data_IF_525665535841
#
_entry.id   IF_525665535841
#
_cell.length_a   1.000
_cell.length_b   1.000
_cell.length_c   1.000
_cell.angle_alpha   90.00
_cell.angle_beta   90.00
_cell.angle_gamma   90.00
#
_symmetry.space_group_name_H-M   'P 1'
#
loop_
_entity.id
_entity.type
_entity.pdbx_description
1 polymer ?
#
# COMPACT_ATOMS: atom_id res chain seq x y z
N UNK A 1 67.44 -11.00 -60.00
CA UNK A 1 67.48 -10.15 -61.70
C UNK A 1 66.60 -8.50 -61.17
N UNK A 2 67.76 -7.48 -61.24
CA UNK A 2 67.18 -6.24 -61.47
C UNK A 2 65.94 -5.58 -60.35
N UNK A 3 65.71 -4.22 -60.52
CA UNK A 3 66.67 -3.14 -60.01
C UNK A 3 65.85 -2.16 -59.48
N UNK A 4 66.00 -1.16 -58.75
CA UNK A 4 65.92 0.25 -58.46
C UNK A 4 64.33 0.60 -57.92
N UNK A 5 63.58 1.62 -57.45
CA UNK A 5 64.40 2.83 -57.29
C UNK A 5 63.10 3.53 -55.79
N UNK A 6 64.13 4.29 -55.22
CA UNK A 6 63.59 5.17 -54.06
C UNK A 6 62.16 6.27 -54.64
N UNK A 7 61.53 7.07 -53.72
CA UNK A 7 61.02 7.88 -53.44
C UNK A 7 60.61 8.72 -51.76
N UNK A 8 60.89 9.61 -51.70
CA UNK A 8 60.70 10.22 -50.52
C UNK A 8 59.81 11.07 -50.85
N UNK A 9 58.81 11.26 -49.80
CA UNK A 9 57.55 12.65 -49.84
C UNK A 9 56.34 12.39 -49.08
N UNK A 10 56.85 13.27 -47.86
CA UNK A 10 55.05 14.28 -47.10
C UNK A 10 53.90 13.90 -46.32
N UNK A 11 54.36 14.03 -45.05
CA UNK A 11 53.07 13.94 -43.88
C UNK A 11 52.51 14.99 -44.57
N UNK A 12 51.26 15.09 -44.99
CA UNK A 12 50.10 16.13 -44.96
C UNK A 12 49.43 16.11 -43.54
N UNK A 13 49.63 17.36 -42.79
CA UNK A 13 48.86 18.07 -41.56
C UNK A 13 47.58 17.80 -41.17
N UNK A 14 47.23 17.72 -40.55
CA UNK A 14 45.94 17.90 -39.86
C UNK A 14 44.79 18.84 -39.64
N UNK A 15 44.07 19.33 -40.69
CA UNK A 15 43.25 19.83 -40.70
C UNK A 15 42.14 20.35 -39.43
N UNK A 16 42.63 21.54 -38.87
CA UNK A 16 41.76 22.20 -37.67
C UNK A 16 40.11 22.75 -38.16
N UNK A 17 39.17 22.16 -37.73
CA UNK A 17 37.99 22.78 -38.02
C UNK A 17 37.56 24.32 -37.66
N UNK A 18 37.01 25.25 -38.43
CA UNK A 18 37.10 26.68 -38.31
C UNK A 18 36.33 27.26 -36.98
N UNK A 19 36.58 28.24 -36.33
CA UNK A 19 36.26 28.53 -34.99
C UNK A 19 34.85 29.32 -35.42
N UNK A 20 33.41 29.16 -34.51
CA UNK A 20 32.42 29.89 -34.53
C UNK A 20 32.82 31.03 -34.37
N UNK A 21 32.11 32.23 -35.30
CA UNK A 21 31.76 33.20 -35.23
C UNK A 21 31.52 34.27 -33.85
N UNK A 22 31.99 35.20 -33.62
CA UNK A 22 31.89 35.72 -32.28
C UNK A 22 30.00 36.21 -31.99
N UNK A 23 29.58 35.95 -31.03
CA UNK A 23 28.23 36.19 -30.30
C UNK A 23 28.51 37.90 -30.22
N UNK A 24 27.56 38.48 -31.26
CA UNK A 24 27.21 40.17 -30.42
C UNK A 24 26.48 40.24 -29.75
N UNK A 25 27.41 40.55 -28.37
CA UNK A 25 26.66 41.46 -27.01
C UNK A 25 25.36 42.03 -27.49
N UNK A 26 24.41 41.80 -27.42
CA UNK A 26 23.12 42.86 -27.61
C UNK A 26 22.75 43.44 -26.41
N UNK A 27 22.55 44.34 -26.28
CA UNK A 27 22.52 45.87 -25.40
C UNK A 27 21.74 45.63 -24.02
N UNK A 28 21.68 46.08 -22.98
CA UNK A 28 21.08 45.81 -21.89
C UNK A 28 20.58 47.72 -22.02
N UNK A 29 18.99 47.32 -21.78
CA UNK A 29 18.08 48.52 -22.06
C UNK A 29 17.13 48.50 -20.58
N UNK A 30 17.24 48.74 -19.82
CA UNK A 30 16.30 49.26 -18.74
C UNK A 30 14.69 49.02 -17.91
N UNK A 31 15.27 48.18 -16.44
CA UNK A 31 14.45 48.61 -16.13
C UNK A 31 13.34 49.47 -15.84
N UNK A 32 12.16 49.54 -15.45
CA UNK A 32 11.61 50.89 -14.06
C UNK A 32 11.60 50.27 -13.03
N UNK A 33 11.79 51.03 -11.59
CA UNK A 33 11.74 51.13 -10.52
C UNK A 33 10.63 51.02 -9.80
N UNK A 34 10.45 50.42 -8.87
CA UNK A 34 9.47 50.40 -7.13
C UNK A 34 8.22 51.47 -7.72
N UNK A 35 7.26 50.60 -6.81
CA UNK A 35 5.74 51.50 -6.06
C UNK A 35 5.31 49.97 -4.84
N UNK A 36 6.01 50.90 -3.69
CA UNK A 36 4.94 50.47 -2.45
C UNK A 36 5.43 51.84 -1.83
N UNK A 37 4.70 52.33 -0.98
CA UNK A 37 3.70 51.65 0.19
C UNK A 37 2.26 51.91 0.00
N UNK A 38 1.05 51.79 0.55
CA UNK A 38 0.17 51.72 1.10
C UNK A 38 0.26 50.81 2.44
N UNK A 39 0.15 51.48 3.71
CA UNK A 39 0.16 51.10 4.66
C UNK A 39 -1.43 50.90 5.27
N UNK A 40 -2.28 50.09 5.71
CA UNK A 40 -3.20 50.19 6.83
C UNK A 40 -3.14 49.10 8.12
N UNK A 41 -3.02 49.65 8.87
CA UNK A 41 -3.02 48.64 10.24
C UNK A 41 -4.20 48.23 10.59
N UNK A 42 -3.95 47.27 11.67
CA UNK A 42 -4.35 46.44 12.23
C UNK A 42 -5.74 46.87 13.14
N UNK A 43 -7.14 46.50 13.06
CA UNK A 43 -7.63 46.46 13.94
C UNK A 43 -8.64 45.66 14.82
N UNK A 44 -8.21 44.92 15.97
CA UNK A 44 -8.66 44.91 17.51
C UNK A 44 -8.23 45.04 18.46
N UNK A 45 -8.67 45.29 19.66
CA UNK A 45 -10.09 44.65 20.18
C UNK A 45 -10.60 45.37 21.22
N UNK A 46 -11.70 45.05 21.64
CA UNK A 46 -12.29 45.36 23.10
C UNK A 46 -13.35 44.30 23.40
N UNK A 47 -12.69 43.61 24.57
CA UNK A 47 -13.25 42.77 25.70
C UNK A 47 -14.39 43.90 26.65
N UNK A 48 -15.82 44.12 26.77
CA UNK A 48 -16.32 43.94 28.17
C UNK A 48 -17.75 43.89 28.47
N UNK A 49 -17.95 43.12 29.24
CA UNK A 49 -19.14 42.86 29.76
C UNK A 49 -20.29 43.68 30.56
N UNK A 50 -21.38 44.21 30.43
CA UNK A 50 -22.00 44.65 31.39
C UNK A 50 -23.72 44.22 31.61
N UNK A 51 -24.10 43.60 32.55
CA UNK A 51 -25.59 43.78 32.64
C UNK A 51 -25.88 45.22 32.99
N UNK A 52 -27.68 45.29 32.87
CA UNK A 52 -28.63 45.52 34.20
C UNK A 52 -29.93 44.78 34.25
N UNK A 53 -29.98 44.43 35.31
CA UNK A 53 -31.55 44.56 36.11
C UNK A 53 -32.35 45.37 35.85
N UNK A 54 -33.95 45.41 36.13
CA UNK A 54 -34.14 45.82 36.88
C UNK A 54 -34.72 45.22 37.74
N UNK A 55 -35.52 45.00 39.21
CA UNK A 55 -36.02 44.68 40.02
C UNK A 55 -37.39 45.18 40.34
N UNK A 56 -38.67 45.03 40.33
CA UNK A 56 -39.54 45.15 41.35
C UNK A 56 -40.39 43.77 41.82
N UNK A 57 -40.63 43.64 43.03
CA UNK A 57 -41.27 43.82 44.27
C UNK A 57 -42.75 42.92 43.75
N UNK A 58 -43.16 41.14 44.51
CA UNK A 58 -43.66 41.09 45.24
C UNK A 58 -45.50 41.56 44.99
N UNK A 59 -46.35 40.37 45.21
CA UNK A 59 -47.18 40.05 45.86
C UNK A 59 -47.84 38.87 46.28
N UNK A 60 -47.74 38.29 47.63
CA UNK A 60 -47.95 36.84 48.20
C UNK A 60 -49.97 37.26 48.64
N UNK A 61 -50.18 36.14 48.11
CA UNK A 61 -50.59 34.68 49.47
C UNK A 61 -51.43 33.84 49.09
N UNK A 62 -52.48 33.12 49.78
CA UNK A 62 -51.88 31.48 49.94
C UNK A 62 -53.39 30.84 49.18
N UNK A 63 -53.44 29.15 48.97
CA UNK A 63 -54.47 28.25 49.41
C UNK A 63 -54.11 26.95 48.89
N UNK A 64 -53.46 26.48 50.11
CA UNK A 64 -53.60 24.65 50.81
C UNK A 64 -53.41 23.73 50.16
N UNK A 65 -52.88 22.83 50.82
CA UNK A 65 -52.60 21.43 50.73
C UNK A 65 -53.37 20.53 50.12
N UNK A 66 -53.43 19.44 49.71
CA UNK A 66 -54.03 18.31 49.84
C UNK A 66 -53.16 16.87 49.02
N UNK A 67 -53.00 15.79 49.82
CA UNK A 67 -51.98 15.25 49.63
C UNK A 67 -51.51 14.29 48.58
N UNK A 68 -50.26 14.06 48.57
CA UNK A 68 -50.08 12.78 47.55
C UNK A 68 -49.87 11.67 47.38
N UNK A 69 -50.33 11.17 46.16
CA UNK A 69 -51.02 9.24 45.85
C UNK A 69 -49.15 9.09 45.36
N UNK A 70 -48.84 8.22 45.84
CA UNK A 70 -47.53 7.35 45.24
C UNK A 70 -47.54 7.34 43.69
N UNK A 71 -46.21 7.23 43.57
CA UNK A 71 -45.45 7.22 41.89
C UNK A 71 -45.91 6.07 41.47
N UNK A 72 -47.23 6.15 40.32
CA UNK A 72 -47.62 4.75 39.40
C UNK A 72 -45.75 4.93 38.81
N UNK A 73 -45.43 3.51 38.56
CA UNK A 73 -44.94 2.89 37.64
C UNK A 73 -45.38 3.04 36.14
N UNK A 74 -45.05 3.60 35.65
CA UNK A 74 -45.27 3.83 33.95
C UNK A 74 -44.83 2.80 33.35
N UNK A 75 -44.19 1.46 33.29
CA UNK A 75 -44.20 0.65 32.70
C UNK A 75 -43.96 0.84 31.43
N UNK A 76 -42.86 1.73 30.83
CA UNK A 76 -42.56 1.74 29.75
C UNK A 76 -42.42 0.38 29.03
N UNK A 77 -42.78 -0.01 27.57
CA UNK A 77 -42.98 -1.26 27.26
C UNK A 77 -41.37 -1.64 27.80
N UNK A 78 -40.81 -2.77 28.18
CA UNK A 78 -39.16 -3.20 28.13
C UNK A 78 -39.26 -3.45 26.79
N UNK A 79 -38.03 -2.72 26.39
CA UNK A 79 -37.36 -2.99 25.34
C UNK A 79 -36.75 -4.25 25.60
N UNK A 80 -37.38 -5.25 24.45
CA UNK A 80 -37.28 -6.36 24.26
C UNK A 80 -36.04 -6.48 24.27
N UNK A 81 -34.47 -7.49 25.21
CA UNK A 81 -33.39 -7.43 24.81
C UNK A 81 -33.54 -7.97 23.58
N UNK A 82 -33.11 -7.50 22.30
CA UNK A 82 -33.00 -8.22 21.62
C UNK A 82 -31.59 -9.51 21.66
N UNK A 83 -31.70 -10.26 22.15
CA UNK A 83 -30.73 -11.40 22.63
C UNK A 83 -30.18 -11.78 20.69
N UNK A 84 -29.71 -11.21 20.25
CA UNK A 84 -29.15 -11.57 18.75
C UNK A 84 -27.78 -12.20 19.11
N UNK A 85 -27.49 -13.25 18.46
CA UNK A 85 -26.40 -14.33 18.73
C UNK A 85 -25.29 -13.14 17.82
N UNK A 86 -24.48 -12.70 18.74
CA UNK A 86 -23.10 -12.52 17.94
C UNK A 86 -21.85 -13.53 17.42
N UNK A 87 -21.63 -13.77 16.38
CA UNK A 87 -21.05 -14.50 15.87
C UNK A 87 -19.92 -13.57 15.83
N UNK A 88 -18.49 -13.96 16.40
CA UNK A 88 -17.42 -13.79 16.18
C UNK A 88 -16.32 -14.39 15.25
N UNK A 89 -16.24 -14.03 13.82
CA UNK A 89 -15.62 -14.78 13.22
C UNK A 89 -13.82 -15.02 13.17
N UNK A 90 -13.63 -16.64 13.21
CA UNK A 90 -12.31 -17.47 13.33
C UNK A 90 -11.79 -16.97 12.22
N UNK A 91 -10.71 -16.19 12.74
CA UNK A 91 -9.58 -16.33 11.48
C UNK A 91 -8.75 -17.36 10.83
N UNK A 92 -8.15 -18.41 12.11
CA UNK A 92 -7.83 -19.37 11.72
C UNK A 92 -8.88 -20.42 11.03
N UNK A 93 -9.90 -20.01 11.17
CA UNK A 93 -10.54 -21.35 10.05
C UNK A 93 -11.55 -19.99 9.12
N UNK A 94 -11.05 -19.19 8.78
CA UNK A 94 -11.99 -18.09 7.37
C UNK A 94 -10.72 -17.91 6.19
N UNK A 95 -10.98 -18.17 5.26
CA UNK A 95 -10.07 -17.52 4.00
C UNK A 95 -10.98 -17.03 3.21
N UNK A 96 -10.01 -16.14 2.15
CA UNK A 96 -11.25 -14.93 1.48
C UNK A 96 -9.94 -15.23 0.26
N UNK A 97 -10.68 -15.83 -1.09
CA UNK A 97 -10.32 -16.22 -2.48
C UNK A 97 -11.00 -14.43 -3.67
N UNK A 98 -9.94 -13.73 -3.85
CA UNK A 98 -10.36 -12.75 -4.87
C UNK A 98 -9.88 -13.37 -6.16
N UNK A 99 -10.79 -13.81 -7.19
CA UNK A 99 -10.63 -14.29 -8.52
C UNK A 99 -11.01 -13.28 -9.64
N UNK A 100 -9.51 -12.94 -10.48
CA UNK A 100 -10.23 -11.87 -11.64
C UNK A 100 -9.31 -12.60 -12.80
N UNK A 101 -10.02 -12.83 -14.25
CA UNK A 101 -9.42 -13.03 -15.09
C UNK A 101 -8.54 -12.41 -15.55
N UNK A 102 -7.49 -13.26 -16.38
CA UNK A 102 -6.29 -12.60 -16.79
C UNK A 102 -5.83 -13.50 -18.22
N UNK A 103 -5.21 -12.35 -19.39
CA UNK A 103 -5.08 -12.98 -20.26
C UNK A 103 -3.32 -12.69 -21.01
N UNK A 104 -2.39 -13.60 -21.59
CA UNK A 104 -1.38 -12.99 -21.83
C UNK A 104 -0.44 -13.65 -22.68
N UNK A 105 0.14 -12.53 -23.16
CA UNK A 105 0.81 -12.96 -24.90
C UNK A 105 0.72 -14.12 -25.27
N UNK A 106 0.70 -14.82 -25.65
CA UNK A 106 1.06 -15.87 -26.31
C UNK A 106 0.93 -17.36 -26.07
N UNK A 107 -0.59 -17.16 -25.03
CA UNK A 107 -1.35 -18.37 -23.83
C UNK A 107 -2.64 -18.39 -24.04
N UNK A 108 -3.36 -19.24 -25.18
CA UNK A 108 -4.81 -18.71 -25.63
C UNK A 108 -5.95 -19.06 -24.27
N UNK A 109 -5.38 -20.16 -23.49
CA UNK A 109 -6.45 -20.70 -22.12
C UNK A 109 -6.48 -19.17 -21.26
N UNK A 110 -7.76 -19.12 -20.97
CA UNK A 110 -7.94 -17.85 -20.09
C UNK A 110 -7.39 -18.66 -18.35
N UNK A 111 -6.48 -17.51 -17.84
CA UNK A 111 -6.23 -17.58 -16.73
C UNK A 111 -6.55 -17.02 -15.82
N UNK A 112 -6.94 -17.28 -14.47
CA UNK A 112 -7.44 -16.76 -13.51
C UNK A 112 -6.25 -16.36 -12.17
N UNK A 113 -6.00 -15.48 -12.02
CA UNK A 113 -5.39 -14.28 -11.12
C UNK A 113 -6.22 -14.84 -9.74
N UNK A 114 -5.64 -15.24 -8.73
CA UNK A 114 -5.90 -16.24 -7.30
C UNK A 114 -5.14 -15.26 -6.08
N UNK A 115 -6.20 -14.32 -5.45
CA UNK A 115 -5.42 -13.47 -4.53
C UNK A 115 -5.63 -13.92 -3.40
N UNK A 116 -5.12 -14.42 -2.42
CA UNK A 116 -5.86 -15.16 -1.25
C UNK A 116 -5.90 -14.52 0.46
N UNK A 117 -6.58 -14.00 1.38
CA UNK A 117 -6.06 -14.35 2.62
C UNK A 117 -6.91 -14.85 3.97
N UNK A 118 -6.19 -14.96 4.49
CA UNK A 118 -7.04 -15.48 6.24
C UNK A 118 -6.96 -14.52 7.30
N UNK A 119 -6.64 -12.95 7.06
CA UNK A 119 -6.54 -11.80 7.81
C UNK A 119 -7.99 -11.34 7.90
N UNK A 120 -9.08 -12.06 8.74
CA UNK A 120 -10.36 -11.26 8.27
C UNK A 120 -10.78 -11.00 10.14
N UNK A 121 -11.23 -10.34 10.16
CA UNK A 121 -12.00 -9.80 11.26
C UNK A 121 -13.46 -9.37 11.93
N UNK A 122 -13.46 -9.39 13.48
CA UNK A 122 -15.37 -8.56 13.05
C UNK A 122 -16.20 -9.79 13.55
N UNK A 123 -17.81 -9.53 13.56
CA UNK A 123 -18.61 -9.79 13.93
C UNK A 123 -19.58 -10.10 13.22
N UNK A 124 -21.04 -10.44 13.32
CA UNK A 124 -21.94 -10.40 12.30
C UNK A 124 -23.06 -10.69 13.84
N UNK A 125 -23.73 -9.56 14.02
CA UNK A 125 -24.78 -9.91 15.08
C UNK A 125 -26.15 -10.17 14.43
N UNK A 126 -27.15 -11.65 14.63
CA UNK A 126 -28.21 -11.52 13.96
C UNK A 126 -29.15 -12.02 15.16
N UNK A 127 -30.50 -11.25 15.16
CA UNK A 127 -31.61 -12.00 16.31
C UNK A 127 -32.20 -12.98 15.74
N UNK A 128 -33.26 -13.95 16.48
CA UNK A 128 -33.66 -14.49 16.08
C UNK A 128 -34.73 -14.59 15.04
N UNK A 129 -35.36 -13.12 14.50
CA UNK A 129 -36.03 -13.07 13.41
C UNK A 129 -35.09 -13.16 11.91
N UNK A 130 -33.70 -13.21 12.23
CA UNK A 130 -32.72 -12.90 11.05
C UNK A 130 -32.22 -11.71 10.78
N UNK A 131 -32.44 -10.38 11.60
CA UNK A 131 -32.29 -8.89 11.21
C UNK A 131 -30.94 -8.70 11.95
N UNK A 132 -30.55 -8.06 11.44
CA UNK A 132 -28.77 -7.49 11.43
C UNK A 132 -28.64 -6.55 12.40
N UNK A 133 -27.80 -6.89 13.74
CA UNK A 133 -27.86 -5.86 14.70
C UNK A 133 -26.67 -4.89 14.23
N UNK A 134 -26.98 -3.17 14.82
CA UNK A 134 -25.77 -2.48 14.55
C UNK A 134 -23.99 -2.49 14.65
N UNK A 135 -24.16 -3.86 15.32
CA UNK A 135 -22.55 -3.89 15.70
C UNK A 135 -22.08 -4.35 14.54
N UNK A 136 -22.29 -5.31 13.80
CA UNK A 136 -22.05 -6.32 12.69
C UNK A 136 -21.06 -5.17 12.16
N UNK A 137 -19.51 -5.53 11.84
CA UNK A 137 -19.01 -5.37 11.02
C UNK A 137 -17.47 -6.76 10.60
N UNK A 138 -17.21 -6.57 9.27
CA UNK A 138 -16.28 -7.57 9.29
C UNK A 138 -14.87 -6.59 8.65
N UNK A 139 -13.60 -6.83 8.70
CA UNK A 139 -12.81 -6.17 8.09
C UNK A 139 -11.96 -7.20 7.93
N UNK A 140 -11.37 -6.68 6.99
CA UNK A 140 -10.11 -7.97 5.68
C UNK A 140 -9.05 -6.74 5.68
N UNK A 141 -8.09 -7.37 6.21
CA UNK A 141 -6.50 -7.20 6.20
C UNK A 141 -6.17 -6.89 4.70
N UNK A 142 -6.11 -5.68 3.65
CA UNK A 142 -5.86 -6.25 2.34
C UNK A 142 -4.15 -6.18 2.33
N UNK A 143 -3.60 -5.71 3.48
CA UNK A 143 -2.06 -5.67 3.10
C UNK A 143 -1.59 -7.30 2.91
N UNK A 144 -2.61 -8.32 3.71
CA UNK A 144 -2.28 -9.79 3.53
C UNK A 144 -2.62 -10.09 2.60
N UNK A 145 -2.93 -10.04 1.42
CA UNK A 145 -3.70 -10.39 0.32
C UNK A 145 -2.24 -10.68 -0.33
N UNK A 146 -2.02 -12.43 -0.94
CA UNK A 146 -1.27 -12.81 -1.37
C UNK A 146 -1.73 -13.77 -2.46
N UNK A 147 -0.77 -14.15 -3.71
CA UNK A 147 -1.27 -15.05 -4.53
C UNK A 147 0.28 -15.95 -4.79
N UNK A 148 0.56 -16.31 -5.55
CA UNK A 148 1.34 -17.77 -6.45
C UNK A 148 2.84 -16.66 -6.94
N UNK A 149 2.55 -15.39 -6.95
CA UNK A 149 3.41 -14.57 -7.87
C UNK A 149 3.66 -13.02 -6.78
N UNK A 150 5.13 -12.91 -6.07
CA UNK A 150 4.80 -11.86 -5.11
C UNK A 150 5.29 -10.77 -5.57
N UNK A 151 5.78 -10.88 -7.30
CA UNK A 151 5.94 -9.41 -7.79
C UNK A 151 4.41 -8.57 -8.25
N UNK A 152 3.05 -9.62 -8.48
CA UNK A 152 2.15 -9.33 -8.60
C UNK A 152 1.71 -8.80 -7.22
N UNK A 153 1.79 -9.52 -6.08
CA UNK A 153 1.24 -8.89 -4.54
C UNK A 153 1.76 -7.43 -4.53
N UNK A 154 3.45 -7.18 -5.17
CA UNK A 154 3.63 -6.15 -4.34
C UNK A 154 2.72 -4.84 -5.48
N UNK A 155 2.42 -5.23 -6.49
CA UNK A 155 2.04 -4.68 -7.78
C UNK A 155 0.45 -4.15 -7.00
N UNK A 156 0.11 -5.39 -6.83
CA UNK A 156 -1.81 -4.97 -6.55
C UNK A 156 -1.88 -4.13 -5.29
N UNK A 157 -0.81 -4.46 -4.10
CA UNK A 157 -0.77 -3.93 -2.94
C UNK A 157 -0.55 -2.45 -3.29
N UNK A 158 0.70 -1.88 -3.99
CA UNK A 158 0.86 -0.60 -4.06
C UNK A 158 0.35 0.26 -4.93
N UNK A 159 -0.35 -0.03 -5.85
CA UNK A 159 -0.47 0.70 -7.19
C UNK A 159 -2.02 0.19 -7.22
N UNK A 160 -2.42 -0.96 -7.22
CA UNK A 160 -4.34 -1.24 -7.31
C UNK A 160 -5.24 -1.00 -6.29
N UNK A 161 -4.88 -1.57 -4.98
CA UNK A 161 -5.62 -1.62 -3.75
C UNK A 161 -5.02 -0.26 -2.53
N UNK A 162 -3.75 0.29 -3.35
CA UNK A 162 -2.58 1.91 -2.68
C UNK A 162 -3.03 0.94 -1.18
N UNK A 163 -2.14 -0.09 -0.44
CA UNK A 163 -2.69 -0.23 0.91
C UNK A 163 -1.64 0.47 2.07
N UNK A 164 -0.65 1.41 1.36
CA UNK A 164 -0.50 2.50 2.51
C UNK A 164 -1.77 3.27 2.80
N UNK A 165 -2.73 3.59 2.45
CA UNK A 165 -3.83 4.36 1.90
C UNK A 165 -4.68 3.97 2.57
N UNK A 166 -5.11 2.62 2.35
CA UNK A 166 -6.19 2.01 2.44
C UNK A 166 -5.76 0.29 2.91
N UNK A 167 -5.34 0.23 4.14
CA UNK A 167 -4.94 -1.04 4.63
C UNK A 167 -6.26 -2.08 4.91
N UNK A 168 -7.41 -1.66 4.81
CA UNK A 168 -8.20 -2.42 5.41
C UNK A 168 -9.23 -2.36 4.50
N UNK A 169 -10.09 -3.70 4.25
CA UNK A 169 -11.69 -3.40 3.02
C UNK A 169 -12.39 -3.84 4.66
N UNK A 170 -14.06 -3.18 4.45
CA UNK A 170 -15.08 -3.02 5.90
C UNK A 170 -16.29 -3.48 4.83
N UNK A 171 -16.56 -4.54 5.26
CA UNK A 171 -18.31 -5.21 4.88
C UNK A 171 -19.14 -4.40 6.54
N UNK A 172 -20.24 -3.67 5.89
CA UNK A 172 -20.88 -3.38 7.27
C UNK A 172 -22.44 -4.23 6.25
N UNK A 173 -22.40 -5.82 6.92
CA UNK A 173 -23.91 -6.14 6.19
C UNK A 173 -25.59 -5.42 6.83
N UNK A 174 -26.12 -4.76 6.08
CA UNK A 174 -27.39 -4.59 6.12
C UNK A 174 -28.58 -5.15 6.22
N UNK A 175 -28.79 -6.35 5.07
CA UNK A 175 -29.84 -7.03 5.52
C UNK A 175 -29.55 -8.77 5.12
N UNK A 176 -30.80 -10.06 5.41
CA UNK A 176 -30.37 -11.11 4.53
C UNK A 176 -31.60 -11.01 3.99
N UNK A 177 -31.24 -11.94 2.68
CA UNK A 177 -32.62 -12.30 1.44
C UNK A 177 -32.64 -13.72 1.86
N UNK A 178 -33.86 -14.53 1.85
CA UNK A 178 -33.97 -15.90 1.68
C UNK A 178 -33.60 -16.34 2.89
N UNK A 179 -32.66 -16.01 4.30
CA UNK A 179 -32.49 -16.26 5.17
C UNK A 179 -33.85 -17.04 5.96
N UNK A 180 -33.87 -18.44 6.40
CA UNK A 180 -35.28 -18.82 7.17
C UNK A 180 -35.22 -17.96 8.28
N UNK A 181 -37.35 -17.68 8.57
CA UNK A 181 -37.09 -17.22 9.91
C UNK A 181 -37.84 -17.58 10.86
N UNK A 182 -37.88 -18.27 12.04
CA UNK A 182 -36.70 -17.86 12.77
C UNK A 182 -35.51 -18.57 12.31
N UNK A 183 -34.63 -17.96 12.73
CA UNK A 183 -32.93 -18.72 12.15
C UNK A 183 -32.70 -19.99 12.82
N UNK A 184 -32.64 -20.72 12.49
CA UNK A 184 -32.14 -22.35 13.03
C UNK A 184 -31.03 -22.47 13.95
N UNK A 185 -31.09 -22.99 15.44
CA UNK A 185 -29.88 -23.30 15.96
C UNK A 185 -28.70 -24.49 15.32
N UNK A 186 -29.53 -25.27 14.70
CA UNK A 186 -28.68 -26.45 14.46
C UNK A 186 -29.41 -26.12 12.72
N UNK A 187 -28.14 -26.81 11.78
CA UNK A 187 -29.01 -27.29 10.55
C UNK A 187 -28.06 -26.27 9.49
N UNK A 188 -28.80 -26.61 7.99
CA UNK A 188 -28.06 -26.00 7.06
C UNK A 188 -29.09 -24.47 7.28
N UNK A 189 -28.45 -23.72 6.11
CA UNK A 189 -28.65 -22.30 6.46
C UNK A 189 -27.99 -21.17 5.51
N UNK A 190 -28.78 -21.23 4.10
CA UNK A 190 -29.12 -20.51 2.77
C UNK A 190 -29.41 -19.41 2.82
N UNK A 191 -28.69 -18.15 1.77
CA UNK A 191 -29.77 -16.89 0.99
C UNK A 191 -28.42 -15.81 0.83
N UNK A 192 -28.97 -14.88 0.62
CA UNK A 192 -28.22 -13.70 0.21
C UNK A 192 -27.71 -12.85 1.56
N UNK A 193 -27.01 -12.28 1.45
CA UNK A 193 -26.45 -11.03 2.68
C UNK A 193 -25.81 -9.71 1.48
N UNK A 194 -26.50 -8.66 2.04
CA UNK A 194 -26.48 -7.59 1.45
C UNK A 194 -25.74 -6.21 2.24
N UNK A 195 -25.23 -6.06 2.00
CA UNK A 195 -24.04 -4.66 2.80
C UNK A 195 -22.86 -4.01 1.87
N UNK A 196 -23.01 -2.98 2.88
CA UNK A 196 -21.82 -1.84 2.36
C UNK A 196 -20.39 -2.43 2.35
N UNK A 197 -19.76 -2.72 1.25
CA UNK A 197 -18.33 -2.94 1.12
C UNK A 197 -17.73 -1.60 0.91
N UNK A 198 -16.80 -1.44 1.74
CA UNK A 198 -15.97 -0.54 1.80
C UNK A 198 -14.58 -0.82 1.01
N UNK A 199 -13.96 -0.67 0.08
CA UNK A 199 -12.61 -0.80 -0.82
C UNK A 199 -11.80 0.11 -1.05
N UNK A 200 -10.43 0.46 -0.94
CA UNK A 200 -9.81 1.43 -1.25
C UNK A 200 -10.63 3.17 -1.48
N UNK A 201 -10.78 3.42 -0.15
CA UNK A 201 -12.09 3.89 0.67
C UNK A 201 -13.33 4.79 -0.22
N UNK A 202 -13.64 3.88 -1.05
CA UNK A 202 -14.88 3.69 -1.69
C UNK A 202 -16.08 2.90 -1.30
N UNK A 203 -16.64 3.46 -0.85
CA UNK A 203 -17.97 2.72 -0.45
C UNK A 203 -19.41 2.07 -1.40
N UNK A 204 -19.88 0.37 -1.57
CA UNK A 204 -20.61 0.16 -2.53
C UNK A 204 -21.63 -0.96 -2.02
N UNK A 205 -22.75 -0.69 -2.55
CA UNK A 205 -23.99 -2.05 -2.02
C UNK A 205 -23.44 -3.28 -2.80
N UNK A 206 -23.30 -4.53 -2.05
CA UNK A 206 -22.45 -5.92 -2.56
C UNK A 206 -23.80 -6.70 -1.72
N UNK A 207 -23.42 -7.70 -2.82
CA UNK A 207 -24.77 -9.06 -2.42
C UNK A 207 -23.53 -10.18 -2.38
N UNK A 208 -23.63 -11.02 -1.29
CA UNK A 208 -23.17 -11.94 -1.35
C UNK A 208 -23.96 -13.40 -1.30
N UNK A 209 -23.90 -14.12 -2.01
CA UNK A 209 -24.70 -15.93 -1.78
C UNK A 209 -24.12 -16.25 -0.94
N UNK A 210 -24.65 -17.01 0.11
CA UNK A 210 -23.88 -17.53 1.25
C UNK A 210 -24.69 -18.98 1.49
N UNK A 211 -23.84 -20.28 1.40
CA UNK A 211 -24.58 -22.02 1.95
C UNK A 211 -23.59 -22.05 2.83
N UNK A 212 -23.75 -22.45 4.23
CA UNK A 212 -23.38 -22.86 5.69
C UNK A 212 -24.09 -23.60 6.45
N UNK A 213 -23.79 -24.18 7.35
CA UNK A 213 -24.29 -24.92 8.59
C UNK A 213 -24.08 -24.51 10.07
N UNK A 214 -25.46 -23.98 10.53
CA UNK A 214 -25.33 -23.75 11.98
C UNK A 214 -25.26 -25.31 12.92
N UNK A 215 -24.45 -25.14 13.71
CA UNK A 215 -23.89 -25.97 15.20
C UNK A 215 -24.05 -25.00 16.23
N UNK A 216 -25.42 -25.04 16.69
CA UNK A 216 -25.56 -24.14 18.15
C UNK A 216 -24.37 -23.09 17.96
N UNK A 217 -23.58 -22.94 18.83
CA UNK A 217 -22.89 -21.40 18.43
C UNK A 217 -22.13 -21.47 17.59
N UNK A 218 -21.88 -22.39 16.26
CA UNK A 218 -20.90 -22.20 15.51
C UNK A 218 -20.88 -22.14 13.69
N UNK A 219 -21.05 -21.54 13.19
CA UNK A 219 -21.19 -21.42 12.09
C UNK A 219 -20.10 -22.03 10.95
N UNK A 220 -20.48 -22.80 10.30
CA UNK A 220 -19.50 -22.61 8.94
C UNK A 220 -20.01 -22.66 7.87
N UNK A 221 -19.23 -22.12 6.69
CA UNK A 221 -19.91 -21.82 5.32
C UNK A 221 -18.89 -21.06 4.19
N UNK A 222 -20.07 -21.34 2.72
CA UNK A 222 -19.29 -19.93 1.91
C UNK A 222 -20.00 -19.56 1.74
N UNK A 223 -19.30 -18.17 1.01
CA UNK A 223 -19.92 -17.03 0.59
C UNK A 223 -19.58 -16.84 -0.86
N UNK A 224 -20.11 -16.51 -2.21
CA UNK A 224 -19.72 -16.06 -3.35
C UNK A 224 -20.26 -14.72 -3.40
N UNK A 225 -19.45 -13.97 -4.46
CA UNK A 225 -20.12 -12.81 -4.68
C UNK A 225 -19.56 -11.87 -6.05
N UNK A 226 -19.42 -11.14 -6.65
CA UNK A 226 -18.96 -10.60 -7.78
C UNK A 226 -18.87 -8.96 -7.41
N UNK A 227 -17.65 -8.32 -7.88
CA UNK A 227 -17.32 -6.69 -7.88
C UNK A 227 -16.85 -6.08 -9.22
N UNK A 228 -16.76 -4.91 -9.32
CA UNK A 228 -15.44 -4.58 -10.29
C UNK A 228 -14.34 -3.90 -9.65
N UNK A 229 -13.31 -3.89 -10.02
CA UNK A 229 -12.13 -3.05 -9.64
C UNK A 229 -12.96 -1.34 -9.64
N UNK A 230 -13.30 -1.03 -10.76
CA UNK A 230 -13.84 0.24 -11.58
C UNK A 230 -15.04 1.11 -10.26
N UNK A 231 -15.48 0.30 -10.16
CA UNK A 231 -16.63 0.62 -9.27
C UNK A 231 -15.85 1.07 -7.65
N UNK A 232 -15.16 0.74 -7.19
CA UNK A 232 -14.04 1.23 -6.32
C UNK A 232 -13.31 2.37 -6.62
N UNK A 233 -12.94 2.90 -8.21
CA UNK A 233 -11.88 4.01 -8.34
C UNK A 233 -10.97 3.37 -8.46
N UNK A 234 -10.53 2.38 -8.58
CA UNK A 234 -9.05 1.34 -8.87
C UNK A 234 -9.33 0.96 -10.00
N UNK A 235 -8.05 1.55 -11.01
CA UNK A 235 -7.48 1.24 -11.98
C UNK A 235 -7.17 -0.31 -12.21
N UNK A 236 -7.20 -1.06 -13.63
CA UNK A 236 -7.56 -2.47 -13.70
C UNK A 236 -5.77 -2.07 -14.50
N UNK A 237 -5.37 -3.10 -14.21
CA UNK A 237 -3.96 -3.46 -13.80
C UNK A 237 -3.57 -3.70 -15.55
N UNK A 238 -2.35 -3.05 -15.89
CA UNK A 238 -1.58 -3.39 -17.25
C UNK A 238 -0.32 -3.22 -17.36
N UNK A 239 -0.05 -4.35 -17.39
CA UNK A 239 1.57 -4.77 -17.73
C UNK A 239 1.92 -5.57 -18.96
N UNK A 240 2.80 -5.41 -19.45
CA UNK A 240 3.38 -5.69 -21.07
C UNK A 240 3.26 -7.16 -21.47
N UNK A 241 3.31 -8.07 -20.23
CA UNK A 241 3.14 -9.24 -20.85
C UNK A 241 1.48 -10.00 -20.73
N UNK A 242 0.90 -9.14 -20.03
CA UNK A 242 -0.28 -8.91 -20.29
C UNK A 242 -1.33 -8.30 -20.80
N UNK A 243 -1.87 -8.96 -22.04
CA UNK A 243 -2.73 -8.61 -22.87
C UNK A 243 -3.98 -7.77 -22.19
N UNK A 244 -4.25 -8.61 -20.96
CA UNK A 244 -5.93 -7.64 -20.51
C UNK A 244 -6.21 -8.29 -19.16
N UNK A 245 -6.89 -7.96 -17.87
CA UNK A 245 -7.07 -8.33 -16.60
C UNK A 245 -8.61 -7.72 -16.89
N UNK A 246 -9.26 -8.69 -16.29
CA UNK A 246 -10.83 -8.19 -16.24
C UNK A 246 -11.15 -7.37 -15.12
N UNK A 247 -12.25 -6.73 -15.17
CA UNK A 247 -12.16 -5.56 -14.11
C UNK A 247 -13.41 -6.07 -13.43
N UNK A 248 -13.74 -7.22 -13.74
CA UNK A 248 -14.59 -7.93 -12.49
C UNK A 248 -13.88 -8.96 -11.82
N UNK A 249 -13.92 -8.68 -10.53
CA UNK A 249 -13.63 -9.48 -9.35
C UNK A 249 -14.48 -10.74 -8.87
N UNK A 250 -14.29 -11.69 -8.62
CA UNK A 250 -15.00 -12.86 -7.88
C UNK A 250 -14.44 -12.84 -6.82
N UNK A 251 -15.30 -12.88 -6.15
CA UNK A 251 -15.14 -13.39 -4.27
C UNK A 251 -15.38 -14.86 -3.82
N UNK A 252 -14.51 -15.75 -3.18
CA UNK A 252 -15.01 -16.98 -2.76
C UNK A 252 -14.93 -17.21 -1.17
N UNK A 253 -15.40 -16.76 -0.38
CA UNK A 253 -15.29 -16.81 0.79
C UNK A 253 -15.71 -18.05 1.48
N UNK A 254 -14.70 -18.61 2.40
CA UNK A 254 -14.86 -19.90 3.51
C UNK A 254 -14.80 -19.34 4.78
N UNK A 255 -15.90 -19.00 5.53
CA UNK A 255 -15.72 -18.34 6.58
C UNK A 255 -15.80 -19.79 7.77
N UNK A 256 -15.67 -18.98 9.20
CA UNK A 256 -15.74 -19.74 10.58
C UNK A 256 -16.01 -18.60 11.12
N UNK A 257 -17.18 -19.14 12.10
CA UNK A 257 -17.60 -18.29 13.11
C UNK A 257 -18.08 -18.57 14.16
N UNK A 258 -18.10 -18.34 15.39
CA UNK A 258 -18.51 -18.70 17.29
C UNK A 258 -19.43 -17.51 17.58
N UNK A 259 -20.35 -18.51 18.20
CA UNK A 259 -21.15 -16.94 19.52
C UNK A 259 -19.65 -16.72 20.56
N UNK A 260 -19.30 -15.40 20.29
CA UNK A 260 -18.60 -14.50 21.22
C UNK A 260 -18.82 -14.08 22.03
N UNK A 261 -18.73 -14.50 23.66
CA UNK A 261 -18.82 -12.60 24.56
C UNK A 261 -17.73 -12.05 24.22
N UNK A 262 -18.14 -10.83 24.31
CA UNK A 262 -17.28 -9.91 24.45
C UNK A 262 -15.66 -9.84 24.77
N UNK A 263 -14.68 -10.10 24.22
CA UNK A 263 -13.45 -10.09 24.49
C UNK A 263 -12.66 -9.85 23.22
N UNK A 264 -12.29 -8.93 23.45
CA UNK A 264 -11.17 -8.74 22.15
C UNK A 264 -9.58 -8.92 23.26
N UNK A 265 -9.61 -9.88 23.56
CA UNK A 265 -7.87 -9.87 24.10
C UNK A 265 -6.62 -8.96 23.46
N UNK A 266 -6.55 -7.83 23.83
CA UNK A 266 -5.22 -6.81 23.00
C UNK A 266 -4.25 -8.24 23.60
N UNK A 267 -3.40 -8.34 22.78
CA UNK A 267 -2.42 -8.72 23.20
C UNK A 267 -1.55 -7.96 23.37
N UNK A 268 -1.06 -8.25 24.30
CA UNK A 268 -0.28 -7.48 25.03
C UNK A 268 1.47 -7.71 24.20
N UNK A 269 2.09 -7.32 23.52
CA UNK A 269 3.15 -7.12 22.82
C UNK A 269 4.07 -7.73 23.62
N UNK A 270 4.90 -8.39 23.68
CA UNK A 270 6.41 -9.49 24.12
C UNK A 270 7.80 -8.21 23.94
N UNK A 271 8.13 -7.52 25.41
CA UNK A 271 9.32 -6.56 24.93
C UNK A 271 10.23 -7.84 24.58
N UNK A 272 11.16 -7.47 23.25
CA UNK A 272 12.24 -8.14 23.20
C UNK A 272 13.50 -6.70 23.70
N UNK A 273 14.76 -6.72 23.56
CA UNK A 273 15.51 -5.72 23.32
C UNK A 273 15.70 -5.20 22.26
N UNK A 274 16.12 -3.98 21.87
CA UNK A 274 16.27 -3.45 20.37
C UNK A 274 17.06 -3.52 20.13
N UNK A 275 17.51 -4.45 18.30
CA UNK A 275 18.53 -4.48 17.67
C UNK A 275 19.19 -3.50 16.39
N UNK A 276 20.29 -3.67 16.03
CA UNK A 276 20.55 -2.68 15.12
C UNK A 276 20.93 -3.82 13.73
N UNK A 277 20.68 -3.82 12.80
CA UNK A 277 21.82 -4.80 11.99
C UNK A 277 21.76 -3.53 10.97
N UNK A 278 23.21 -3.58 10.70
CA UNK A 278 24.10 -3.12 9.38
C UNK A 278 24.46 -3.78 8.48
N UNK A 279 23.99 -2.83 7.14
CA UNK A 279 24.30 -3.90 5.77
C UNK A 279 25.86 -4.09 5.47
N UNK A 280 26.06 -5.10 5.25
CA UNK A 280 27.29 -5.49 4.92
C UNK A 280 27.51 -5.49 3.58
N UNK A 281 28.06 -4.52 3.37
CA UNK A 281 28.06 -3.87 1.41
C UNK A 281 28.35 -4.78 0.76
N UNK A 282 29.47 -5.56 0.79
CA UNK A 282 30.45 -5.99 -0.06
C UNK A 282 29.21 -7.71 -0.72
N UNK A 283 28.60 -7.89 0.10
CA UNK A 283 27.87 -9.12 0.49
C UNK A 283 26.19 -8.59 -0.20
N UNK A 284 26.20 -7.17 -0.22
CA UNK A 284 24.62 -7.12 -0.17
C UNK A 284 24.82 -6.61 -2.00
N UNK A 285 23.59 -6.90 -2.88
CA UNK A 285 23.36 -6.41 -4.20
C UNK A 285 22.23 -5.57 -4.64
N UNK A 286 21.91 -4.37 -5.35
CA UNK A 286 20.41 -4.02 -5.59
C UNK A 286 20.28 -3.82 -7.33
N UNK A 287 19.26 -4.21 -7.62
CA UNK A 287 18.90 -4.72 -8.94
C UNK A 287 17.66 -4.17 -9.17
N UNK A 288 17.59 -3.41 -10.51
CA UNK A 288 16.10 -2.62 -10.69
C UNK A 288 16.27 -3.46 -12.18
N UNK A 289 14.71 -3.97 -12.38
CA UNK A 289 14.70 -4.68 -13.73
C UNK A 289 13.60 -3.51 -14.02
N UNK A 290 13.62 -3.29 -15.52
CA UNK A 290 12.38 -2.27 -16.17
C UNK A 290 12.46 -3.14 -17.53
N UNK A 291 10.66 -3.54 -17.70
CA UNK A 291 10.62 -4.10 -19.33
C UNK A 291 10.42 -3.33 -20.62
N UNK A 292 11.36 -3.38 -21.66
CA UNK A 292 11.63 -2.35 -22.42
C UNK A 292 10.42 -3.72 -23.84
N UNK A 293 10.33 -3.21 -24.65
CA UNK A 293 10.47 -3.76 -26.29
C UNK A 293 11.09 -2.73 -27.36
N UNK A 294 12.48 -3.33 -27.91
CA UNK A 294 13.03 -3.11 -28.69
C UNK A 294 12.53 -2.43 -30.47
N UNK A 295 12.93 -1.95 -30.70
CA UNK A 295 12.31 -1.03 -32.15
C UNK A 295 12.21 -2.42 -33.03
N UNK A 296 11.32 -3.11 -33.57
CA UNK A 296 11.30 -4.49 -34.75
C UNK A 296 11.17 -5.46 -34.07
N UNK A 297 11.36 -5.71 -32.91
CA UNK A 297 10.89 -6.39 -31.52
C UNK A 297 9.44 -6.98 -31.57
N UNK A 298 8.86 -8.14 -31.41
CA UNK A 298 7.87 -8.50 -31.22
C UNK A 298 7.26 -8.74 -29.82
N UNK A 299 8.85 -9.18 -28.98
CA UNK A 299 8.79 -9.84 -27.82
C UNK A 299 9.38 -8.57 -26.82
N UNK A 300 8.78 -8.64 -25.31
CA UNK A 300 9.67 -7.42 -24.60
C UNK A 300 10.74 -8.74 -24.27
N UNK A 301 11.41 -7.22 -23.60
CA UNK A 301 12.94 -7.21 -22.97
C UNK A 301 13.37 -7.23 -21.48
N UNK A 302 13.80 -7.47 -21.16
CA UNK A 302 14.37 -6.81 -19.50
C UNK A 302 15.46 -6.08 -19.15
N UNK A 303 15.68 -4.77 -19.26
CA UNK A 303 17.22 -3.60 -19.05
C UNK A 303 16.97 -4.54 -17.33
N UNK A 304 18.69 -4.94 -17.40
CA UNK A 304 18.67 -5.13 -15.76
C UNK A 304 19.81 -4.06 -15.44
N UNK A 305 19.50 -3.46 -14.27
CA UNK A 305 20.75 -2.50 -13.94
C UNK A 305 21.27 -3.11 -11.98
N UNK A 306 22.54 -3.38 -11.95
CA UNK A 306 22.50 -3.85 -10.83
C UNK A 306 23.66 -2.64 -10.07
N UNK A 307 23.68 -2.60 -8.57
CA UNK A 307 25.12 -2.13 -7.98
C UNK A 307 25.04 -2.62 -6.58
N UNK A 308 26.60 -2.88 -6.32
CA UNK A 308 26.74 -3.02 -4.92
C UNK A 308 27.16 -2.19 -3.78
N UNK A 309 26.60 -0.99 -4.25
CA UNK A 309 27.01 0.36 -3.37
C UNK A 309 25.93 0.42 -2.96
N UNK A 310 25.52 -0.05 -1.52
CA UNK A 310 24.38 -0.57 -0.70
C UNK A 310 24.81 -0.09 0.50
N UNK A 311 24.44 1.01 1.14
CA UNK A 311 24.78 0.70 2.76
C UNK A 311 23.75 1.13 3.56
N UNK A 312 23.94 1.47 5.02
CA UNK A 312 22.83 1.96 6.02
C UNK A 312 22.50 1.09 7.14
N UNK A 313 21.95 0.99 8.14
CA UNK A 313 21.48 0.86 8.94
C UNK A 313 20.10 0.24 9.47
N UNK A 314 19.45 -0.44 9.73
CA UNK A 314 17.56 -0.74 10.62
C UNK A 314 17.80 -0.64 12.02
N UNK A 315 17.14 -0.23 13.14
CA UNK A 315 17.34 -0.41 14.77
C UNK A 315 15.75 -0.52 14.77
N UNK A 316 15.32 -2.19 14.94
CA UNK A 316 14.28 -2.91 15.17
C UNK A 316 13.85 -2.82 16.92
N UNK A 317 13.16 -1.76 17.48
CA UNK A 317 12.39 -1.81 18.74
C UNK A 317 12.20 -3.24 19.32
N UNK A 318 12.25 -3.21 20.73
CA UNK A 318 12.09 -4.79 21.37
C UNK A 318 10.52 -5.29 21.17
N UNK A 319 9.65 -3.97 20.70
CA UNK A 319 8.28 -4.17 19.94
C UNK A 319 7.88 -4.63 18.72
N UNK A 320 9.17 -4.69 17.75
CA UNK A 320 9.27 -4.62 16.49
C UNK A 320 8.93 -3.39 15.61
N UNK A 321 8.78 -1.99 16.62
CA UNK A 321 8.59 -0.79 15.65
C UNK A 321 10.27 -0.42 15.26
N UNK A 322 10.76 0.51 14.06
CA UNK A 322 11.81 1.03 13.66
C UNK A 322 11.89 2.46 13.94
N UNK A 323 13.15 2.53 15.03
CA UNK A 323 13.45 3.56 15.55
C UNK A 323 14.38 4.17 14.40
N UNK A 324 14.35 4.95 14.86
CA UNK A 324 15.24 6.71 14.59
C UNK A 324 16.69 6.73 13.98
N UNK A 325 16.83 7.51 12.85
CA UNK A 325 17.99 6.95 12.35
C UNK A 325 18.33 5.73 11.32
N UNK A 326 17.65 5.08 11.52
CA UNK A 326 17.50 3.82 10.78
C UNK A 326 17.13 4.57 9.01
N UNK A 327 17.66 3.90 8.15
CA UNK A 327 17.65 4.40 6.79
C UNK A 327 19.13 3.97 5.81
N UNK A 328 18.52 3.47 4.58
CA UNK A 328 19.50 3.19 3.34
C UNK A 328 19.89 3.91 2.47
N UNK A 329 21.02 3.86 1.77
CA UNK A 329 21.37 4.69 0.53
C UNK A 329 22.20 3.85 -0.05
N UNK A 330 21.77 4.24 -1.81
CA UNK A 330 22.32 3.03 -2.34
C UNK A 330 22.66 4.36 -3.41
N UNK A 331 24.26 3.95 -4.23
CA UNK A 331 25.17 5.34 -4.43
C UNK A 331 24.89 5.01 -6.25
N UNK A 332 24.25 5.82 -6.93
CA UNK A 332 23.44 5.26 -8.70
C UNK A 332 24.55 5.77 -9.41
N UNK A 333 25.63 5.88 -8.63
CA UNK A 333 26.61 6.53 -9.97
C UNK A 333 27.54 5.14 -10.50
N UNK A 334 27.14 3.82 -9.49
CA UNK A 334 27.79 2.77 -10.01
C UNK A 334 27.11 2.01 -10.55
N UNK A 335 25.84 2.31 -10.45
CA UNK A 335 24.98 1.28 -11.63
C UNK A 335 25.49 0.90 -12.75
N UNK A 336 25.36 -0.54 -12.99
CA UNK A 336 25.70 -1.13 -14.51
C UNK A 336 24.46 -1.66 -15.16
N UNK A 337 24.04 -1.72 -16.33
CA UNK A 337 23.86 -2.88 -16.95
C UNK A 337 24.30 -3.30 -17.93
N UNK A 338 24.54 -3.96 -18.88
CA UNK A 338 24.80 -4.89 -20.19
C UNK A 338 25.01 -4.11 -21.27
N UNK A 339 24.90 -3.30 -21.17
CA UNK A 339 25.23 -2.10 -22.34
C UNK A 339 25.69 -0.58 -21.58
N UNK A 340 27.01 -0.23 -21.83
CA UNK A 340 27.66 1.18 -21.48
C UNK A 340 27.09 1.99 -22.00
N UNK A 341 26.28 1.89 -22.62
CA UNK A 341 25.30 3.67 -23.55
C UNK A 341 24.18 3.53 -22.79
N UNK A 342 23.91 2.62 -22.31
CA UNK A 342 22.47 2.46 -21.73
C UNK A 342 22.50 2.95 -20.42
N UNK A 343 24.04 2.74 -19.76
CA UNK A 343 24.48 2.80 -18.23
C UNK A 343 24.78 4.89 -18.16
N UNK A 344 25.56 5.35 -19.64
CA UNK A 344 25.68 6.36 -19.58
C UNK A 344 23.95 7.20 -19.82
N UNK A 345 23.13 7.01 -20.66
CA UNK A 345 22.07 7.60 -20.91
C UNK A 345 21.17 7.74 -19.59
N UNK A 346 20.96 6.39 -18.73
CA UNK A 346 20.17 6.39 -17.68
C UNK A 346 20.44 7.37 -16.48
N UNK A 347 21.89 7.37 -16.82
CA UNK A 347 22.52 8.30 -15.22
C UNK A 347 22.54 9.57 -15.73
N UNK A 348 22.83 10.01 -16.87
CA UNK A 348 23.03 11.40 -17.32
C UNK A 348 21.37 11.86 -17.42
N UNK A 349 20.45 11.15 -18.02
CA UNK A 349 19.24 11.71 -18.37
C UNK A 349 18.08 11.71 -17.65
N UNK A 350 17.98 10.11 -17.24
CA UNK A 350 17.12 9.61 -16.58
C UNK A 350 16.94 9.93 -14.40
N UNK A 351 18.11 9.23 -14.32
CA UNK A 351 18.52 9.57 -12.93
C UNK A 351 19.19 10.58 -12.59
N UNK A 352 19.85 11.48 -13.67
CA UNK A 352 20.72 12.21 -13.30
C UNK A 352 21.27 12.36 -11.97
N UNK A 353 22.22 11.48 -11.79
CA UNK A 353 23.13 11.13 -11.20
C UNK A 353 24.38 12.02 -10.35
N UNK A 354 24.50 13.32 -10.94
CA UNK A 354 25.43 13.72 -11.18
C UNK A 354 24.67 14.72 -9.62
N UNK A 355 23.40 14.98 -10.11
CA UNK A 355 22.50 15.84 -9.10
C UNK A 355 21.98 15.12 -8.18
N UNK A 356 21.73 14.43 -8.12
CA UNK A 356 21.45 12.88 -7.26
C UNK A 356 21.84 11.79 -7.05
N UNK A 357 22.95 11.97 -6.62
CA UNK A 357 24.37 10.36 -6.51
C UNK A 357 23.04 9.25 -5.83
N UNK A 358 22.54 9.76 -4.97
CA UNK A 358 21.64 8.83 -4.40
C UNK A 358 20.95 8.42 -4.06
N UNK A 359 19.97 7.05 -3.96
CA UNK A 359 18.16 6.77 -3.61
C UNK A 359 18.89 6.67 -2.19
N UNK A 360 17.90 7.25 -1.28
CA UNK A 360 17.43 6.84 0.13
C UNK A 360 16.06 6.26 0.22
N UNK A 361 16.46 5.16 1.23
CA UNK A 361 15.10 4.99 1.90
C UNK A 361 14.96 4.94 3.46
N UNK A 362 13.73 5.57 3.72
CA UNK A 362 13.74 5.64 5.38
C UNK A 362 12.75 5.18 6.04
N UNK A 363 12.87 3.89 6.64
CA UNK A 363 12.08 2.94 7.04
C UNK A 363 11.16 3.66 8.27
N UNK A 364 10.19 3.23 8.06
CA UNK A 364 9.12 4.18 8.89
C UNK A 364 7.74 2.70 9.93
N UNK A 365 8.10 1.28 9.35
CA UNK A 365 7.23 0.26 9.78
C UNK A 365 7.40 -0.90 9.44
N UNK A 366 7.59 -1.92 10.19
CA UNK A 366 7.37 -3.07 9.52
C UNK A 366 5.80 -3.48 9.67
N UNK A 367 5.15 -4.09 8.67
CA UNK A 367 3.84 -4.84 8.98
C UNK A 367 4.11 -6.25 9.02
N UNK A 368 3.48 -6.94 9.70
CA UNK A 368 3.49 -8.71 10.29
C UNK A 368 4.86 -8.52 11.43
N UNK A 369 5.53 -7.86 12.01
CA UNK A 369 6.08 -7.83 12.85
C UNK A 369 5.59 -7.60 14.64
N UNK A 370 5.24 -8.36 14.72
CA UNK A 370 4.24 -8.03 15.75
C UNK A 370 5.52 -8.11 17.59
N UNK A 371 6.60 -8.58 17.36
CA UNK A 371 7.65 -8.93 18.25
C UNK A 371 8.91 -8.24 17.87
N UNK A 372 9.60 -8.08 18.70
CA UNK A 372 11.47 -8.30 18.59
C UNK A 372 11.75 -9.39 17.22
N UNK A 373 12.87 -8.93 16.29
CA UNK A 373 13.32 -9.83 15.50
C UNK A 373 13.55 -11.53 16.60
N UNK A 374 12.86 -12.29 15.81
CA UNK A 374 13.48 -13.44 16.08
C UNK A 374 15.29 -14.02 16.15
N UNK A 375 16.28 -14.45 17.02
CA UNK A 375 17.38 -14.68 17.03
C UNK A 375 17.69 -16.03 16.29
N UNK A 376 17.02 -16.58 15.82
CA UNK A 376 17.03 -17.70 14.32
C UNK A 376 15.64 -17.58 13.78
N UNK A 377 15.50 -18.51 12.45
CA UNK A 377 14.85 -18.51 11.74
C UNK A 377 13.90 -17.91 10.50
N UNK A 378 13.20 -18.06 9.73
CA UNK A 378 12.88 -17.41 8.92
C UNK A 378 12.15 -16.36 9.27
N UNK A 379 11.86 -15.09 8.49
CA UNK A 379 11.66 -13.71 8.32
C UNK A 379 10.32 -13.37 7.34
N UNK A 380 9.19 -13.52 7.24
CA UNK A 380 8.41 -12.69 6.16
C UNK A 380 7.60 -11.54 6.29
N UNK A 381 8.33 -10.63 6.18
CA UNK A 381 7.45 -9.23 6.89
C UNK A 381 7.65 -8.14 5.77
N UNK A 382 6.77 -7.24 5.46
CA UNK A 382 6.96 -6.05 5.16
C UNK A 382 7.07 -4.92 5.62
N UNK A 383 8.14 -4.46 4.54
CA UNK A 383 8.83 -2.88 5.47
C UNK A 383 8.33 -1.51 4.32
N UNK A 384 7.66 -0.96 5.02
CA UNK A 384 6.95 0.24 4.89
C UNK A 384 7.76 1.55 5.03
N UNK A 385 8.13 2.59 3.71
CA UNK A 385 9.41 3.70 4.38
C UNK A 385 9.46 5.15 2.87
N UNK A 386 9.62 5.56 3.45
CA UNK A 386 9.86 6.50 2.23
C UNK A 386 10.95 6.08 1.61
N UNK A 387 10.48 6.20 -0.21
CA UNK A 387 12.20 6.36 -0.86
C UNK A 387 12.17 7.41 -1.58
N UNK A 388 13.74 8.46 -1.15
CA UNK A 388 14.25 9.32 -2.39
C UNK A 388 14.76 9.01 -3.21
N UNK A 389 14.03 9.37 -4.76
CA UNK A 389 14.87 9.13 -5.86
C UNK A 389 14.55 10.23 -6.75
N UNK A 390 15.71 10.78 -7.35
CA UNK A 390 15.55 11.64 -8.22
C UNK A 390 15.44 12.62 -7.47
N UNK A 391 14.88 13.12 -6.01
CA UNK A 391 14.51 14.18 -5.14
C UNK A 391 13.51 14.32 -4.89
N UNK A 392 12.47 13.26 -5.30
CA UNK A 392 11.09 13.25 -4.90
C UNK A 392 11.06 11.87 -4.01
N UNK A 393 10.38 12.39 -3.15
CA UNK A 393 10.42 11.47 -1.96
C UNK A 393 8.61 10.72 -1.83
N UNK A 394 8.42 9.40 -1.95
CA UNK A 394 7.02 8.15 -2.09
C UNK A 394 7.57 7.59 -0.98
N UNK A 395 6.32 7.24 -0.15
CA UNK A 395 6.13 5.86 0.21
C UNK A 395 5.88 4.55 -0.60
N UNK A 396 6.82 3.88 -0.36
CA UNK A 396 6.99 2.50 -1.03
C UNK A 396 6.57 1.47 -0.19
N UNK A 397 5.84 0.32 -0.68
CA UNK A 397 6.15 -1.17 -0.15
C UNK A 397 7.55 -1.93 -0.09
N UNK A 398 8.23 -2.77 0.43
CA UNK A 398 8.93 -3.73 0.29
C UNK A 398 8.91 -4.81 1.12
N UNK A 399 8.71 -6.05 0.30
CA UNK A 399 8.39 -6.87 1.18
C UNK A 399 9.87 -7.43 1.49
N UNK A 400 10.23 -8.06 2.56
CA UNK A 400 11.44 -8.59 3.28
C UNK A 400 11.20 -10.24 3.43
N UNK A 401 12.21 -11.35 2.61
CA UNK A 401 12.41 -12.38 2.78
C UNK A 401 13.40 -13.07 3.19
N UNK A 402 13.63 -13.97 4.12
CA UNK A 402 15.46 -13.83 4.66
C UNK A 402 15.00 -14.98 6.20
N UNK A 403 16.87 -15.07 6.60
CA UNK A 403 16.52 -15.89 7.37
C UNK A 403 17.56 -15.36 8.54
N UNK A 404 17.29 -15.56 9.87
CA UNK A 404 18.41 -14.72 10.93
C UNK A 404 18.86 -16.21 11.32
N UNK A 405 20.19 -15.90 11.55
CA UNK A 405 21.14 -16.71 11.82
C UNK A 405 22.02 -16.53 13.12
N UNK A 406 21.89 -16.37 14.46
CA UNK A 406 21.94 -15.65 15.59
C UNK A 406 22.22 -13.91 15.32
N UNK A 407 23.24 -12.96 15.02
CA UNK A 407 23.42 -11.97 14.39
C UNK A 407 23.45 -11.20 13.10
N UNK A 408 23.47 -12.30 12.16
CA UNK A 408 23.23 -12.38 10.78
C UNK A 408 22.41 -12.52 10.44
N UNK A 409 21.07 -11.53 9.75
CA UNK A 409 20.20 -11.36 8.71
C UNK A 409 20.56 -12.15 7.25
N UNK A 410 20.35 -12.87 6.48
CA UNK A 410 20.15 -12.91 4.94
C UNK A 410 19.34 -13.04 4.08
N UNK A 411 18.80 -12.62 3.24
CA UNK A 411 17.53 -12.56 2.59
C UNK A 411 17.68 -11.87 1.54
N UNK A 412 16.17 -11.48 1.02
CA UNK A 412 15.87 -10.82 -0.10
C UNK A 412 14.92 -9.75 0.22
N UNK A 413 14.97 -8.27 -0.26
CA UNK A 413 13.92 -7.28 0.12
C UNK A 413 13.81 -6.93 -2.13
N UNK A 414 12.71 -6.60 -1.67
CA UNK A 414 11.97 -6.42 -3.16
C UNK A 414 10.52 -5.61 -3.57
N UNK A 415 10.20 -5.25 -4.41
CA UNK A 415 9.06 -4.29 -4.32
C UNK A 415 8.72 -3.53 -5.91
N UNK A 416 8.11 -2.79 -6.09
CA UNK A 416 7.23 -2.58 -7.41
C UNK A 416 7.70 -0.55 -7.27
N UNK A 417 7.94 0.02 -8.14
CA UNK A 417 8.22 1.56 -7.94
C UNK A 417 8.03 1.96 -9.51
N UNK A 418 6.90 2.96 -10.00
CA UNK A 418 6.64 3.66 -10.94
C UNK A 418 7.92 5.26 -10.86
N UNK A 419 8.71 4.84 -12.13
CA UNK A 419 9.08 5.81 -12.67
C UNK A 419 9.04 6.73 -12.54
N UNK A 420 7.78 7.46 -12.97
CA UNK A 420 7.21 8.48 -13.18
C UNK A 420 6.65 9.19 -11.46
N UNK A 421 6.47 7.84 -10.96
CA UNK A 421 6.23 8.73 -9.68
C UNK A 421 7.17 9.82 -8.78
N UNK A 422 8.64 9.36 -9.45
CA UNK A 422 9.61 10.02 -8.79
C UNK A 422 9.86 11.62 -9.80
N UNK A 423 8.90 11.59 -10.46
CA UNK A 423 9.27 12.99 -11.29
C UNK A 423 10.47 13.00 -12.42
N UNK A 424 10.42 11.09 -12.47
CA UNK A 424 11.37 11.04 -13.84
C UNK A 424 10.59 10.87 -15.25
N UNK A 425 11.40 10.75 -16.33
CA UNK A 425 10.99 11.00 -17.66
C UNK A 425 11.18 9.65 -18.18
N UNK A 426 10.03 8.24 -18.71
CA UNK A 426 10.31 7.63 -19.02
C UNK A 426 11.38 8.01 -20.67
N UNK A 427 12.68 7.15 -20.57
CA UNK A 427 13.41 7.34 -21.80
C UNK A 427 12.86 6.83 -23.59
N UNK A 428 13.05 8.16 -24.00
CA UNK A 428 12.85 7.73 -25.86
C UNK A 428 13.83 7.51 -26.56
N UNK A 429 14.46 6.30 -26.74
CA UNK A 429 15.70 5.73 -27.79
C UNK A 429 14.78 5.04 -28.77
N UNK A 430 15.51 5.88 -29.97
CA UNK A 430 15.12 5.70 -31.03
C UNK A 430 15.26 3.68 -31.53
N UNK A 431 15.87 3.36 -30.76
CA UNK A 431 15.94 1.74 -30.37
C UNK A 431 14.60 1.06 -29.84
N UNK A 432 14.09 2.13 -28.96
CA UNK A 432 13.28 1.10 -28.17
C UNK A 432 11.65 1.65 -28.23
N UNK A 433 10.78 0.93 -28.65
CA UNK A 433 9.26 0.89 -29.32
C UNK A 433 8.83 1.59 -28.08
N UNK A 434 8.99 0.80 -26.96
CA UNK A 434 8.43 1.58 -25.31
C UNK A 434 9.06 0.81 -24.27
N UNK A 435 8.85 1.80 -23.07
CA UNK A 435 9.22 1.03 -21.67
C UNK A 435 8.37 1.31 -20.83
N UNK A 436 8.49 0.46 -19.88
CA UNK A 436 7.56 0.39 -18.88
C UNK A 436 7.71 1.62 -17.63
N UNK A 437 6.82 1.75 -17.15
CA UNK A 437 6.82 2.67 -16.17
C UNK A 437 7.38 1.70 -15.03
N UNK A 438 6.56 0.61 -14.92
CA UNK A 438 6.95 -0.32 -13.80
C UNK A 438 8.34 -0.64 -13.59
N UNK A 439 9.37 -0.14 -12.77
CA UNK A 439 10.67 -1.16 -12.75
C UNK A 439 10.33 -1.56 -11.63
N UNK A 440 11.03 -3.11 -11.18
CA UNK A 440 10.86 -3.80 -10.30
C UNK A 440 12.06 -3.60 -9.56
N UNK A 441 12.07 -3.09 -8.21
CA UNK A 441 13.48 -3.31 -7.36
C UNK A 441 14.06 -4.51 -6.42
N UNK A 442 14.78 -5.02 -6.81
CA UNK A 442 15.06 -6.30 -6.10
C UNK A 442 16.82 -6.51 -4.66
N UNK A 443 16.96 -6.64 -3.85
CA UNK A 443 18.03 -6.34 -3.06
C UNK A 443 18.27 -7.97 -2.47
N UNK A 444 19.29 -8.72 -2.88
CA UNK A 444 20.03 -9.50 -1.85
C UNK A 444 20.91 -9.00 -0.72
N UNK A 445 20.56 -9.06 0.30
CA UNK A 445 21.00 -8.28 1.73
C UNK A 445 21.86 -9.09 2.32
N UNK A 446 23.12 -9.29 3.48
CA UNK A 446 23.21 -9.57 3.79
C UNK A 446 23.67 -8.29 5.08
N UNK A 447 23.19 -8.41 6.53
CA UNK A 447 23.11 -7.13 7.45
C UNK A 447 23.35 -8.11 8.34
N UNK A 448 24.55 -7.78 9.26
CA UNK A 448 24.92 -7.92 10.52
C UNK A 448 24.61 -6.65 12.14
N UNK A 449 24.40 -7.70 12.84
CA UNK A 449 23.33 -7.50 14.03
C UNK A 449 24.71 -6.51 15.00
N UNK A 450 24.82 -5.76 15.05
CA UNK A 450 25.74 -4.53 15.90
C UNK A 450 25.26 -4.02 17.12
#
# INVERSE_FOLDING_TARGET
>A
MAILAVACGGQPSPTVPPAPPPVVAAKVSDAPTAAKPAEVKPVAPALAATKPAPENLAETKPSDAKPALPPTTTTAPAAKPSSGRRFVIDAAGSKIALKTREQFAGIAAPNDAVLETRAISGAIVVDADGKIGGDSKVTVQTTQLASDEPDRDAYVQQFTLETIKFPTADFAPREFKGLVSPVPTNGPVKGQIVGDLTVHGVTKPVTFDFDGTLQGDSFKGTARGETKLSDFGMTVPSVAILISVEDKVRFEIELSARVGGTEAAAATKPQGGARRYAIVADQSTVRLRVTERLAGETIDNEAILTTKAVNGAITIGGDGSVAGGSGFSVDLTTLRSDVGMRDAFIKDSTLQVRRFPNATFTPREFRGLIAAPPTSGAVKVQLLGDMDVHGVSRPVILNVEGTIEGNTFKGRAFGALRITDFGMELPRVPRVAKIEDLARLEMEIVATAT
#
